data_IF_066861406216
#
_entry.id   IF_066861406216
#
_cell.length_a   1.000
_cell.length_b   1.000
_cell.length_c   1.000
_cell.angle_alpha   90.00
_cell.angle_beta   90.00
_cell.angle_gamma   90.00
#
_symmetry.space_group_name_H-M   'P 1'
#
loop_
_entity.id
_entity.type
_entity.pdbx_description
1 polymer ?
#
# COMPACT_ATOMS: atom_id res chain seq x y z
N UNK A 1 -19.03 20.51 11.75
CA UNK A 1 -18.77 19.91 9.97
C UNK A 1 -17.13 19.85 10.78
N UNK A 2 -16.73 18.65 10.94
CA UNK A 2 -15.39 18.28 11.90
C UNK A 2 -13.93 18.59 10.40
N UNK A 3 -13.32 19.43 11.02
CA UNK A 3 -11.74 19.98 10.67
C UNK A 3 -10.97 18.68 9.68
N UNK A 4 -11.04 18.53 8.70
CA UNK A 4 -10.62 17.72 7.87
C UNK A 4 -9.34 18.16 8.41
N UNK A 5 -7.99 17.29 8.31
CA UNK A 5 -6.67 17.08 8.97
C UNK A 5 -6.23 18.00 7.56
N UNK A 6 -4.93 19.06 7.63
CA UNK A 6 -4.79 19.35 6.42
C UNK A 6 -3.78 18.68 5.53
N UNK A 7 -3.26 17.79 5.76
CA UNK A 7 -2.31 16.87 5.38
C UNK A 7 -3.46 16.03 4.46
N UNK A 8 -4.17 14.97 5.01
CA UNK A 8 -5.66 14.47 4.28
C UNK A 8 -6.45 15.64 3.50
N UNK A 9 -6.78 16.89 3.10
CA UNK A 9 -7.62 17.91 2.52
C UNK A 9 -6.99 17.80 1.62
N UNK A 10 -5.11 18.19 1.61
CA UNK A 10 -4.00 18.46 0.87
C UNK A 10 -4.24 17.38 -0.37
N UNK A 11 -4.06 16.34 0.09
CA UNK A 11 -3.45 15.04 -0.92
C UNK A 11 -4.54 15.02 -1.49
N UNK A 12 -6.13 14.78 -1.33
CA UNK A 12 -7.52 14.49 -1.85
C UNK A 12 -7.18 15.69 -2.64
N UNK A 13 -6.70 16.37 -3.00
CA UNK A 13 -6.73 17.85 -3.39
C UNK A 13 -5.91 17.71 -5.07
N UNK A 14 -5.29 17.08 -4.74
CA UNK A 14 -3.94 16.93 -5.45
C UNK A 14 -4.26 15.01 -6.32
N UNK A 15 -5.31 14.86 -5.62
CA UNK A 15 -5.61 13.25 -6.67
C UNK A 15 -6.58 14.01 -7.89
N UNK A 16 -5.89 13.94 -9.23
CA UNK A 16 -6.13 14.22 -10.47
C UNK A 16 -6.10 13.36 -11.19
N UNK A 17 -7.43 13.32 -12.63
CA UNK A 17 -7.63 12.18 -13.31
C UNK A 17 -6.17 12.02 -13.96
N UNK A 18 -6.42 10.65 -15.32
CA UNK A 18 -4.83 10.54 -16.19
C UNK A 18 -4.90 12.04 -17.22
N UNK A 19 -3.45 12.23 -17.18
CA UNK A 19 -3.32 13.03 -18.28
C UNK A 19 -3.57 12.18 -19.56
N UNK A 20 -4.69 12.49 -20.16
CA UNK A 20 -5.27 12.25 -21.47
C UNK A 20 -4.40 12.54 -22.52
N UNK A 21 -3.29 13.77 -22.68
CA UNK A 21 -2.13 13.74 -24.04
C UNK A 21 -1.80 12.77 -23.89
N UNK A 22 -0.68 12.38 -22.64
CA UNK A 22 0.79 11.41 -22.24
C UNK A 22 -0.39 9.74 -23.40
N UNK A 23 -1.66 9.37 -21.98
CA UNK A 23 -2.07 8.23 -22.48
C UNK A 23 -2.32 8.19 -24.05
N UNK A 24 -2.75 9.04 -24.52
CA UNK A 24 -3.06 8.99 -26.38
C UNK A 24 -1.91 8.85 -26.93
N UNK A 25 -0.79 9.51 -26.57
CA UNK A 25 0.44 9.64 -27.68
C UNK A 25 1.29 7.98 -26.98
N UNK A 26 1.10 7.42 -25.63
CA UNK A 26 1.40 6.15 -25.76
C UNK A 26 0.39 5.47 -26.55
N UNK A 27 -0.97 5.77 -26.82
CA UNK A 27 -1.28 4.42 -27.59
C UNK A 27 -1.39 4.82 -28.88
N UNK A 28 -0.45 5.86 -29.89
CA UNK A 28 -0.42 5.94 -30.88
C UNK A 28 0.87 4.98 -31.58
N UNK A 29 1.55 4.98 -30.11
CA UNK A 29 3.15 4.50 -30.38
C UNK A 29 2.84 2.96 -30.22
N UNK A 30 1.88 2.65 -29.69
CA UNK A 30 1.50 1.40 -29.38
C UNK A 30 0.83 0.51 -30.52
N UNK A 31 0.37 1.53 -31.25
CA UNK A 31 -0.03 1.10 -32.66
C UNK A 31 1.11 0.80 -33.88
N UNK A 32 1.97 2.10 -33.43
CA UNK A 32 3.37 1.86 -34.48
C UNK A 32 4.18 0.72 -34.70
N UNK A 33 3.93 0.28 -33.71
CA UNK A 33 5.49 -0.95 -33.28
C UNK A 33 5.33 -1.97 -34.09
N UNK A 34 6.12 -3.05 -34.42
CA UNK A 34 6.15 -3.98 -34.85
C UNK A 34 5.54 -5.15 -34.64
N UNK A 35 4.52 -5.47 -34.59
CA UNK A 35 3.19 -5.86 -33.73
C UNK A 35 1.81 -5.92 -34.28
N UNK A 36 1.28 -6.79 -34.61
CA UNK A 36 -0.07 -6.76 -34.68
C UNK A 36 -1.05 -5.82 -33.96
N UNK A 37 -1.75 -4.98 -34.51
CA UNK A 37 -2.49 -3.81 -33.15
C UNK A 37 -2.80 -4.64 -32.21
N UNK A 38 -3.17 -4.38 -31.05
CA UNK A 38 -3.40 -4.68 -29.65
C UNK A 38 -3.20 -6.51 -29.71
N UNK A 39 -2.26 -7.07 -29.75
CA UNK A 39 -1.92 -8.39 -30.16
C UNK A 39 -1.09 -8.72 -28.61
N UNK A 40 -0.54 -7.37 -27.53
CA UNK A 40 -0.08 -7.51 -26.41
C UNK A 40 -1.26 -7.38 -25.64
N UNK A 41 -2.81 -6.98 -25.94
CA UNK A 41 -4.18 -7.31 -25.61
C UNK A 41 -3.64 -6.27 -23.67
N UNK A 42 -3.49 -6.57 -23.08
CA UNK A 42 -3.36 -5.92 -20.84
C UNK A 42 -2.26 -5.82 -21.01
N UNK A 43 -1.08 -5.84 -21.78
CA UNK A 43 0.29 -5.56 -21.73
C UNK A 43 0.50 -3.69 -22.26
N UNK A 44 -0.31 -4.15 -23.35
CA UNK A 44 -0.84 -2.24 -24.13
C UNK A 44 -1.20 -1.49 -23.48
N UNK A 45 -2.66 -1.98 -22.48
CA UNK A 45 -3.39 -0.96 -21.88
C UNK A 45 -2.46 -0.56 -20.35
N UNK A 46 -1.76 -1.54 -19.73
CA UNK A 46 -1.05 -0.83 -18.32
C UNK A 46 0.02 -0.15 -19.26
N UNK A 47 0.53 -0.27 -19.99
CA UNK A 47 1.90 0.86 -20.46
C UNK A 47 1.08 2.11 -20.53
N UNK A 48 -0.29 2.47 -21.31
CA UNK A 48 -0.79 3.30 -21.54
C UNK A 48 -1.71 4.06 -20.53
N UNK A 49 -1.81 3.03 -19.52
CA UNK A 49 -2.14 3.57 -18.41
C UNK A 49 -1.16 4.06 -17.14
N UNK A 50 -0.05 3.92 -17.28
CA UNK A 50 1.44 4.28 -16.56
C UNK A 50 1.16 5.46 -17.22
N UNK A 51 1.40 5.54 -18.58
CA UNK A 51 1.51 7.29 -19.58
C UNK A 51 1.01 8.10 -18.75
N UNK A 52 -0.47 7.60 -18.52
CA UNK A 52 -1.67 9.16 -18.07
C UNK A 52 -0.95 8.93 -16.53
N UNK A 53 -0.66 7.74 -15.89
CA UNK A 53 -0.77 8.02 -14.23
C UNK A 53 0.65 9.23 -14.80
N UNK A 54 1.88 9.10 -15.28
CA UNK A 54 3.06 9.53 -15.20
C UNK A 54 3.27 10.72 -15.67
N UNK A 55 2.30 11.47 -16.79
CA UNK A 55 1.86 12.24 -17.57
C UNK A 55 2.91 12.37 -18.80
N UNK A 56 3.79 11.38 -19.19
CA UNK A 56 4.57 10.89 -19.78
C UNK A 56 4.46 9.63 -20.95
N UNK A 57 4.58 9.60 -22.16
CA UNK A 57 4.18 8.56 -23.24
C UNK A 57 5.52 7.60 -23.39
N UNK A 58 6.04 7.81 -22.97
CA UNK A 58 7.02 6.68 -22.47
C UNK A 58 7.43 6.53 -21.08
N UNK A 59 6.10 5.36 -20.20
CA UNK A 59 6.25 5.61 -18.62
C UNK A 59 7.91 5.00 -18.12
N UNK A 60 8.40 5.45 -16.85
CA UNK A 60 9.54 4.55 -16.62
C UNK A 60 8.87 4.18 -15.08
N UNK A 61 9.59 3.00 -14.97
CA UNK A 61 9.32 2.28 -13.19
C UNK A 61 11.09 2.46 -12.85
N UNK A 62 10.81 3.16 -11.80
CA UNK A 62 12.08 2.94 -10.64
C UNK A 62 11.09 3.13 -9.24
N UNK A 63 12.66 2.49 -8.50
CA UNK A 63 12.35 2.80 -6.93
C UNK A 63 10.81 2.14 -6.19
N UNK A 64 10.67 1.17 -7.32
CA UNK A 64 9.51 0.04 -6.58
C UNK A 64 9.54 -0.31 -5.11
N UNK A 65 8.44 -0.05 -4.22
CA UNK A 65 8.03 -0.72 -3.16
C UNK A 65 6.94 -1.09 -2.95
N UNK A 66 6.74 -2.16 -1.91
CA UNK A 66 5.63 -2.93 -1.53
C UNK A 66 5.74 -1.92 0.24
N UNK A 67 4.70 -1.51 0.63
CA UNK A 67 4.38 -1.33 1.59
C UNK A 67 3.58 -2.17 2.63
N UNK A 68 4.27 -3.23 4.02
CA UNK A 68 3.44 -3.59 4.50
C UNK A 68 3.20 -2.82 5.78
N UNK A 69 1.85 -2.70 5.96
CA UNK A 69 1.21 -2.08 7.04
C UNK A 69 0.74 -3.23 8.07
N UNK A 70 1.36 -3.53 9.05
CA UNK A 70 0.60 -4.35 10.54
C UNK A 70 0.34 -4.12 11.30
N UNK A 71 -1.16 -4.63 11.63
CA UNK A 71 -2.09 -3.77 12.54
C UNK A 71 -2.83 -5.42 13.26
N UNK A 72 -2.97 -5.17 13.98
CA UNK A 72 -4.02 -6.16 14.99
C UNK A 72 -5.18 -6.14 15.30
N UNK A 73 -6.39 -7.17 15.15
CA UNK A 73 -7.70 -6.54 15.42
C UNK A 73 -8.36 -7.38 16.53
N UNK A 74 -9.34 -6.14 17.07
CA UNK A 74 -9.96 -7.19 18.71
C UNK A 74 -10.92 -7.81 17.90
N UNK A 75 -11.72 -8.45 17.18
CA UNK A 75 -12.41 -8.97 16.12
C UNK A 75 -11.85 -10.46 16.89
N UNK A 76 -10.66 -11.24 16.91
CA UNK A 76 -9.68 -12.10 17.64
C UNK A 76 -10.26 -12.47 18.78
N UNK A 77 -10.95 -11.32 19.66
CA UNK A 77 -12.03 -11.80 20.45
C UNK A 77 -12.64 -12.73 20.83
N UNK A 78 -13.59 -12.90 19.24
CA UNK A 78 -14.99 -13.89 19.05
C UNK A 78 -14.40 -15.52 18.34
N UNK A 79 -12.55 -15.65 18.53
CA UNK A 79 -12.17 -17.05 18.53
C UNK A 79 -12.58 -17.57 16.86
N UNK A 80 -12.67 -16.77 15.84
CA UNK A 80 -13.45 -17.85 14.73
C UNK A 80 -11.91 -17.88 14.05
N UNK A 81 -10.49 -17.42 14.45
CA UNK A 81 -9.60 -17.44 13.41
C UNK A 81 -8.66 -18.71 14.02
N UNK A 82 -7.59 -19.18 13.11
CA UNK A 82 -7.04 -20.44 13.06
C UNK A 82 -5.22 -19.88 13.74
N UNK A 83 -5.31 -18.82 13.84
CA UNK A 83 -3.96 -18.20 14.59
C UNK A 83 -4.01 -17.42 15.66
N UNK A 84 -2.86 -17.56 17.16
CA UNK A 84 -3.10 -16.71 18.02
C UNK A 84 -2.77 -15.07 17.46
N UNK A 85 -3.21 -14.27 18.46
CA UNK A 85 -2.31 -12.49 18.04
C UNK A 85 -0.74 -12.34 17.92
N UNK A 86 -0.41 -13.05 18.17
CA UNK A 86 1.23 -12.56 18.20
C UNK A 86 1.88 -13.12 17.70
N UNK A 87 1.10 -13.87 16.51
CA UNK A 87 1.85 -14.16 14.93
C UNK A 87 1.57 -13.30 14.00
N UNK A 88 0.60 -11.82 14.82
CA UNK A 88 1.07 -10.46 13.91
C UNK A 88 2.65 -10.30 14.21
N UNK A 89 3.40 -9.93 15.44
CA UNK A 89 4.26 -9.70 15.45
C UNK A 89 5.51 -10.62 15.21
N UNK A 90 5.55 -11.72 15.39
CA UNK A 90 6.81 -12.74 14.29
C UNK A 90 6.56 -12.43 13.01
N UNK A 91 5.32 -12.38 12.39
CA UNK A 91 5.56 -11.88 10.85
C UNK A 91 6.13 -10.31 10.77
N UNK A 92 6.16 -9.69 11.35
CA UNK A 92 6.57 -8.53 11.36
C UNK A 92 8.13 -8.22 11.59
N UNK A 93 8.86 -8.96 12.75
CA UNK A 93 10.18 -9.71 12.52
C UNK A 93 10.98 -10.31 11.35
N UNK A 94 9.86 -11.34 11.06
CA UNK A 94 10.07 -12.60 9.52
C UNK A 94 10.36 -11.39 8.59
N UNK A 95 9.31 -10.01 8.17
CA UNK A 95 9.80 -9.32 6.91
C UNK A 95 10.66 -8.65 7.27
N UNK A 96 11.10 -7.98 8.62
CA UNK A 96 12.54 -6.94 8.53
C UNK A 96 13.17 -8.07 8.71
N UNK A 97 14.03 -9.38 8.92
CA UNK A 97 14.70 -10.44 8.48
C UNK A 97 14.93 -10.61 6.93
N UNK A 98 13.77 -9.95 6.13
CA UNK A 98 13.83 -10.55 4.73
C UNK A 98 12.78 -12.41 4.64
N UNK A 99 12.67 -12.96 5.44
CA UNK A 99 12.59 -14.02 5.21
C UNK A 99 11.16 -15.02 5.29
N UNK A 100 10.27 -13.52 4.56
CA UNK A 100 8.88 -13.91 4.34
C UNK A 100 9.25 -14.18 2.56
N UNK A 101 7.48 -14.57 2.20
CA UNK A 101 7.02 -14.93 0.66
C UNK A 101 7.27 -13.23 -0.11
N UNK A 102 6.91 -12.78 0.84
CA UNK A 102 6.73 -10.88 -0.08
C UNK A 102 7.97 -10.55 -0.13
N UNK A 103 9.21 -11.06 0.93
CA UNK A 103 10.53 -10.22 0.34
C UNK A 103 10.97 -11.18 -0.97
N UNK A 104 11.06 -12.27 -0.86
CA UNK A 104 11.44 -12.85 -2.31
C UNK A 104 10.69 -13.01 -3.24
N UNK A 105 9.67 -11.94 -3.24
CA UNK A 105 8.75 -11.55 -4.88
C UNK A 105 9.70 -10.42 -4.87
N UNK A 106 9.68 -9.42 -3.44
CA UNK A 106 10.20 -7.93 -3.46
C UNK A 106 11.81 -7.89 -4.70
N UNK A 107 12.54 -8.74 -3.98
CA UNK A 107 13.66 -8.77 -4.46
C UNK A 107 13.40 -9.73 -5.86
N UNK A 108 12.85 -10.15 -6.38
CA UNK A 108 13.20 -10.97 -7.80
C UNK A 108 12.60 -9.63 -8.68
N UNK A 109 11.39 -8.81 -8.13
CA UNK A 109 11.11 -7.40 -9.27
C UNK A 109 12.01 -6.64 -8.72
N UNK A 110 12.89 -6.36 -7.78
CA UNK A 110 13.45 -5.35 -7.31
C UNK A 110 13.04 -4.39 -7.00
N UNK A 111 12.08 -4.72 -5.98
CA UNK A 111 11.32 -3.65 -5.37
C UNK A 111 11.42 -3.65 -3.70
N UNK A 112 11.55 -2.58 -3.06
CA UNK A 112 11.89 -2.41 -1.43
C UNK A 112 10.94 -2.92 -0.78
N UNK A 113 10.93 -3.98 0.26
CA UNK A 113 9.74 -4.03 1.12
C UNK A 113 9.63 -3.16 2.27
N UNK A 114 9.17 -2.04 2.48
CA UNK A 114 8.60 -1.19 3.85
C UNK A 114 7.92 -1.62 4.32
N UNK A 115 8.36 -1.82 5.92
CA UNK A 115 7.32 -2.25 6.95
C UNK A 115 6.87 -1.46 8.07
N UNK A 116 5.66 -0.93 8.04
CA UNK A 116 4.90 -0.08 8.84
C UNK A 116 4.36 -0.93 9.55
N UNK A 117 4.53 -0.77 11.07
CA UNK A 117 3.21 -0.78 12.42
C UNK A 117 2.38 0.36 12.97
N UNK A 118 1.37 0.35 12.07
CA UNK A 118 0.45 0.86 12.45
C UNK A 118 -0.78 0.45 13.69
N UNK A 119 -0.39 -0.77 14.20
CA UNK A 119 -1.12 -1.07 15.24
C UNK A 119 -1.18 -2.51 15.73
N UNK A 120 0.16 -2.72 15.69
CA UNK A 120 0.20 -4.24 16.26
C UNK A 120 -0.12 -3.77 18.21
N UNK A 121 -0.61 -5.28 18.55
CA UNK A 121 -0.77 -5.20 19.95
C UNK A 121 0.21 -5.37 20.85
N UNK A 122 1.14 -6.10 20.47
CA UNK A 122 2.40 -6.63 20.80
C UNK A 122 3.50 -5.54 21.01
N UNK A 123 4.54 -5.04 22.30
CA UNK A 123 5.26 -4.31 21.59
C UNK A 123 6.54 -4.99 20.62
N UNK A 124 6.91 -4.46 19.63
CA UNK A 124 8.02 -4.92 18.76
C UNK A 124 9.63 -3.70 18.83
N UNK A 125 10.87 -4.58 18.75
CA UNK A 125 11.70 -3.95 18.68
C UNK A 125 12.06 -3.33 18.44
N UNK A 126 13.02 -1.82 18.65
CA UNK A 126 13.35 -1.30 17.97
C UNK A 126 14.08 -1.40 16.21
N UNK A 127 13.89 -1.12 15.62
CA UNK A 127 14.62 -2.10 13.77
C UNK A 127 14.52 -0.74 13.03
N UNK A 128 16.00 -0.78 12.23
CA UNK A 128 15.99 0.18 11.29
C UNK A 128 15.18 -0.01 9.88
N UNK A 129 14.98 -1.03 9.88
CA UNK A 129 13.72 -1.50 8.77
C UNK A 129 12.58 -1.57 9.29
N UNK A 130 11.90 -0.70 10.65
CA UNK A 130 10.52 -0.90 11.02
C UNK A 130 10.39 1.15 11.20
N UNK A 131 9.43 1.17 10.04
CA UNK A 131 8.54 2.36 10.81
C UNK A 131 7.90 2.39 11.30
N UNK A 132 7.82 3.10 12.97
CA UNK A 132 6.89 3.49 13.90
C UNK A 132 5.45 4.28 13.66
N UNK A 133 4.40 3.82 13.51
CA UNK A 133 3.30 4.38 12.97
C UNK A 133 2.16 3.99 14.06
N UNK A 134 2.27 3.68 14.88
CA UNK A 134 1.32 2.64 16.07
C UNK A 134 0.03 3.59 16.34
N UNK A 135 -1.48 3.35 15.61
CA UNK A 135 -2.47 4.21 16.05
C UNK A 135 -3.03 3.68 17.75
N UNK A 136 -2.79 2.66 17.79
CA UNK A 136 -3.03 2.21 19.02
C UNK A 136 -2.99 0.29 19.12
N UNK A 137 -2.68 -0.32 19.89
CA UNK A 137 -2.50 -1.57 20.07
C UNK A 137 -3.68 -2.97 19.96
N UNK A 138 -3.72 -2.23 18.81
CA UNK A 138 -5.34 -3.21 17.74
C UNK A 138 -5.92 -2.34 17.82
N UNK A 139 -6.75 -2.62 16.96
CA UNK A 139 -8.41 -2.30 16.44
C UNK A 139 -9.14 -2.43 17.95
N UNK A 140 -10.50 -1.96 18.28
CA UNK A 140 -11.45 -2.34 19.10
C UNK A 140 -12.14 -4.12 18.01
N UNK A 141 -12.63 -5.03 19.45
CA UNK A 141 -13.69 -5.36 18.60
C UNK A 141 -14.82 -5.20 18.10
N UNK A 142 -14.91 -5.21 16.89
CA UNK A 142 -15.75 -4.43 15.53
C UNK A 142 -17.44 -4.94 16.21
N UNK A 143 -17.49 -5.94 16.42
CA UNK A 143 -18.60 -6.40 17.10
C UNK A 143 -19.24 -5.86 17.90
N UNK A 144 -18.92 -5.66 19.17
CA UNK A 144 -19.22 -4.37 20.37
C UNK A 144 -19.02 -3.37 20.17
N UNK A 145 -18.15 -2.18 19.88
CA UNK A 145 -17.77 -0.90 19.58
C UNK A 145 -17.21 -1.00 17.87
N UNK A 146 -17.33 0.67 17.70
CA UNK A 146 -16.56 0.73 16.58
C UNK A 146 -14.82 0.27 16.67
N UNK A 147 -14.16 0.02 15.38
CA UNK A 147 -12.44 -0.60 15.43
C UNK A 147 -11.84 0.59 16.29
N UNK A 148 -12.41 1.50 15.68
CA UNK A 148 -11.24 3.22 16.06
C UNK A 148 -12.24 4.35 16.12
N UNK A 149 -11.53 5.61 16.40
CA UNK A 149 -12.72 6.21 16.17
C UNK A 149 -12.43 7.19 14.63
N UNK A 150 -13.25 7.91 14.64
CA UNK A 150 -12.80 9.12 13.07
C UNK A 150 -11.28 9.14 13.29
N UNK A 151 -11.05 10.34 14.59
CA UNK A 151 -9.89 10.79 14.99
C UNK A 151 -8.57 10.03 14.23
N UNK A 152 -8.24 9.06 14.97
CA UNK A 152 -7.82 7.58 14.72
C UNK A 152 -7.68 6.93 13.07
N UNK A 153 -8.92 6.79 12.81
CA UNK A 153 -8.85 6.73 10.98
C UNK A 153 -8.56 7.59 10.38
N UNK A 154 -8.50 8.92 10.75
CA UNK A 154 -8.18 10.28 9.85
C UNK A 154 -6.56 10.00 9.65
N UNK A 155 -5.97 9.92 11.13
CA UNK A 155 -4.30 9.36 11.26
C UNK A 155 -4.03 8.03 10.86
N UNK A 156 -4.58 7.19 10.82
CA UNK A 156 -4.05 5.81 10.14
C UNK A 156 -3.93 6.16 8.91
N UNK A 157 -4.79 7.02 7.74
CA UNK A 157 -4.68 7.18 6.32
C UNK A 157 -3.84 8.23 6.54
N UNK A 158 -3.09 9.27 7.33
CA UNK A 158 -1.84 10.40 7.05
C UNK A 158 -0.86 9.77 7.42
N UNK A 159 -0.71 8.67 8.40
CA UNK A 159 0.33 7.73 8.51
C UNK A 159 1.33 7.13 7.41
N UNK A 160 0.15 6.69 6.25
CA UNK A 160 0.16 5.79 5.49
C UNK A 160 0.93 6.46 4.04
#
# INVERSE_FOLDING_TARGET
MGNSSELLSRTLDLIGPLDDSAASKARERQDMLTKPQGSLGKLEEISIQLAGIQGRSIPRIKDKAVIVMAGDHGIIQEKFHNWPQEVTAQMVLNFLHGGAAINVLSKHVSARVVVADMGVASPLPTHPGLISRKIAPGTANMAVASAMSRAQAVQAIEAG
#
